data_IF_528602837566
#
_entry.id   IF_528602837566
#
_cell.length_a   1.000
_cell.length_b   1.000
_cell.length_c   1.000
_cell.angle_alpha   90.00
_cell.angle_beta   90.00
_cell.angle_gamma   90.00
#
_symmetry.space_group_name_H-M   'P 1'
#
loop_
_entity.id
_entity.type
_entity.pdbx_description
1 polymer ?
#
# COMPACT_ATOMS: atom_id res chain seq x y z
N UNK A 1 6.80 -0.05 -23.90
CA UNK A 1 5.53 0.77 -24.78
C UNK A 1 4.61 1.06 -24.48
N UNK A 2 3.78 1.36 -23.21
CA UNK A 2 2.72 1.10 -23.36
C UNK A 2 1.59 1.84 -24.13
N UNK A 3 0.97 0.83 -24.62
CA UNK A 3 -0.36 1.61 -25.37
C UNK A 3 -0.92 2.89 -25.46
N UNK A 4 -1.13 3.46 -26.39
CA UNK A 4 -1.64 5.13 -25.98
C UNK A 4 -3.05 4.75 -25.03
N UNK A 5 -3.68 3.66 -25.61
CA UNK A 5 -5.20 3.14 -25.09
C UNK A 5 -5.30 2.91 -23.25
N UNK A 6 -3.79 2.67 -22.75
CA UNK A 6 -4.27 2.48 -21.57
C UNK A 6 -3.82 3.48 -20.80
N UNK A 7 -2.99 4.70 -21.36
CA UNK A 7 -2.77 5.71 -20.71
C UNK A 7 -3.98 7.00 -20.90
N UNK A 8 -5.00 6.86 -22.21
CA UNK A 8 -6.11 7.41 -21.46
C UNK A 8 -7.25 7.06 -21.17
N UNK A 9 -7.40 5.56 -20.68
CA UNK A 9 -8.14 4.96 -20.08
C UNK A 9 -7.98 5.23 -18.24
N UNK A 10 -6.54 5.70 -18.33
CA UNK A 10 -5.87 5.76 -16.73
C UNK A 10 -6.38 7.27 -16.42
N UNK A 11 -5.93 8.10 -17.70
CA UNK A 11 -6.47 9.68 -17.24
C UNK A 11 -7.77 9.62 -17.18
N UNK A 12 -8.51 8.95 -17.99
CA UNK A 12 -10.04 9.29 -18.05
C UNK A 12 -10.75 8.66 -16.48
N UNK A 13 -10.19 7.42 -15.86
CA UNK A 13 -10.32 6.81 -14.66
C UNK A 13 -9.93 7.94 -13.24
N UNK A 14 -8.92 8.33 -13.84
CA UNK A 14 -8.66 9.72 -12.18
C UNK A 14 -9.45 10.79 -12.43
N UNK A 15 -9.45 11.52 -13.71
CA UNK A 15 -10.49 12.11 -13.68
C UNK A 15 -12.15 11.87 -13.00
N UNK A 16 -12.56 10.97 -13.41
CA UNK A 16 -13.75 11.14 -12.99
C UNK A 16 -13.40 10.59 -11.04
N UNK A 17 -12.60 9.55 -10.64
CA UNK A 17 -12.67 9.80 -9.50
C UNK A 17 -12.37 11.37 -8.69
N UNK A 18 -11.26 11.92 -9.27
CA UNK A 18 -11.34 13.35 -8.52
C UNK A 18 -12.18 14.15 -8.98
N UNK A 19 -13.08 14.24 -9.51
CA UNK A 19 -14.43 15.09 -9.50
C UNK A 19 -15.53 14.41 -9.09
N UNK A 20 -16.04 12.98 -8.75
CA UNK A 20 -16.64 12.31 -7.64
C UNK A 20 -16.07 12.54 -6.14
N UNK A 21 -14.36 12.67 -6.17
CA UNK A 21 -13.84 12.79 -4.60
C UNK A 21 -14.36 14.43 -3.92
N UNK A 22 -14.05 15.26 -4.80
CA UNK A 22 -13.88 16.40 -4.53
C UNK A 22 -15.30 17.17 -4.99
N UNK A 23 -16.68 16.18 -5.27
CA UNK A 23 -18.06 16.95 -5.16
C UNK A 23 -18.72 16.31 -4.82
N UNK A 24 -18.83 15.37 -3.99
CA UNK A 24 -18.99 14.76 -2.50
C UNK A 24 -19.59 15.26 -1.53
N UNK A 25 -20.43 15.70 -1.30
CA UNK A 25 -20.92 15.85 0.49
C UNK A 25 -19.96 16.03 1.82
N UNK A 26 -19.97 16.79 2.18
CA UNK A 26 -19.01 16.62 3.43
C UNK A 26 -17.57 17.02 3.25
N UNK A 27 -16.59 16.02 4.24
CA UNK A 27 -15.66 16.18 3.80
C UNK A 27 -14.66 15.57 2.08
N UNK A 28 -14.00 16.73 1.89
CA UNK A 28 -13.41 16.53 0.21
C UNK A 28 -12.41 15.41 0.98
N UNK A 29 -12.14 14.42 -0.12
CA UNK A 29 -11.11 13.33 0.42
C UNK A 29 -10.84 12.92 -1.08
N UNK A 30 -9.46 12.85 -1.86
CA UNK A 30 -9.08 11.86 -2.89
C UNK A 30 -8.37 10.82 -2.80
N UNK A 31 -8.16 9.95 -2.89
CA UNK A 31 -8.24 8.39 -2.96
C UNK A 31 -6.37 8.73 -3.30
N UNK A 32 -5.63 8.12 -1.73
CA UNK A 32 -4.13 7.76 -1.57
C UNK A 32 -3.52 6.77 -2.41
N UNK A 33 -4.39 6.54 -3.94
CA UNK A 33 -3.93 5.54 -4.79
C UNK A 33 -3.08 6.34 -5.87
N UNK A 34 -3.72 7.72 -5.68
CA UNK A 34 -3.06 8.80 -6.64
C UNK A 34 -1.74 9.55 -6.41
N UNK A 35 -0.94 8.93 -5.07
CA UNK A 35 -0.27 9.75 -4.81
C UNK A 35 1.34 9.02 -5.54
N UNK A 36 0.92 7.86 -5.93
CA UNK A 36 1.92 6.86 -6.23
C UNK A 36 2.38 7.28 -7.90
N UNK A 37 2.34 8.29 -8.17
CA UNK A 37 2.84 8.26 -9.30
C UNK A 37 4.69 8.84 -9.84
N UNK A 38 5.26 8.96 -10.76
CA UNK A 38 6.69 8.49 -11.02
C UNK A 38 7.31 9.19 -9.51
N UNK A 39 7.31 10.55 -9.62
CA UNK A 39 7.57 11.49 -8.75
C UNK A 39 7.57 10.74 -6.97
N UNK A 40 5.97 10.70 -6.95
CA UNK A 40 5.25 10.35 -5.41
C UNK A 40 5.64 9.14 -5.16
N UNK A 41 5.85 7.85 -5.48
CA UNK A 41 6.91 6.35 -5.72
C UNK A 41 8.03 6.80 -5.22
N UNK A 42 8.95 8.15 -5.67
CA UNK A 42 10.23 8.25 -5.25
C UNK A 42 10.43 8.89 -4.02
N UNK A 43 9.08 10.17 -3.81
CA UNK A 43 9.04 10.40 -2.37
C UNK A 43 9.10 9.32 -1.26
N UNK A 44 8.01 8.06 -1.62
CA UNK A 44 7.65 7.64 -0.71
C UNK A 44 9.01 6.74 -0.07
N UNK A 45 9.88 6.14 -1.78
CA UNK A 45 11.28 5.80 -1.10
C UNK A 45 12.05 6.30 -0.50
N UNK A 46 12.29 8.05 0.09
CA UNK A 46 12.56 9.00 0.65
C UNK A 46 11.47 8.89 2.01
N UNK A 47 10.65 8.14 2.13
CA UNK A 47 9.83 8.41 3.34
C UNK A 47 10.65 6.83 3.80
N UNK A 48 10.43 5.75 3.48
CA UNK A 48 10.94 4.93 3.94
C UNK A 48 12.56 4.85 4.35
N UNK A 49 12.98 5.71 4.35
CA UNK A 49 14.44 5.73 4.90
C UNK A 49 14.65 7.19 5.78
N UNK A 50 13.69 7.61 6.08
CA UNK A 50 13.89 8.65 7.25
C UNK A 50 13.87 8.19 8.82
N UNK A 51 14.86 8.39 9.43
CA UNK A 51 15.10 8.39 11.20
C UNK A 51 13.73 8.39 11.54
N UNK A 52 12.74 9.26 11.07
CA UNK A 52 11.35 9.43 12.15
C UNK A 52 10.24 8.09 11.63
N UNK A 53 10.45 7.94 10.42
CA UNK A 53 9.46 6.60 9.83
C UNK A 53 10.64 5.49 10.32
N UNK A 54 10.00 4.26 11.29
CA UNK A 54 10.71 3.06 11.90
C UNK A 54 9.98 2.22 10.73
N UNK A 55 8.79 2.46 10.29
CA UNK A 55 7.41 1.50 9.94
C UNK A 55 8.52 0.35 9.14
N UNK A 56 8.93 1.12 7.95
CA UNK A 56 9.80 0.16 6.90
C UNK A 56 11.19 -0.76 7.43
N UNK A 57 11.46 0.07 8.66
CA UNK A 57 12.41 -1.00 9.10
C UNK A 57 12.12 -1.77 9.90
N UNK A 58 11.17 -1.62 10.92
CA UNK A 58 10.31 -2.56 11.83
C UNK A 58 9.96 -3.42 11.03
N UNK A 59 9.33 -3.82 9.80
CA UNK A 59 8.97 -5.25 8.39
C UNK A 59 10.65 -5.45 8.30
N UNK A 60 11.07 -4.94 7.40
CA UNK A 60 12.66 -5.14 7.09
C UNK A 60 13.35 -6.70 8.49
N UNK A 61 13.44 -6.05 9.88
CA UNK A 61 13.64 -6.62 10.70
C UNK A 61 13.08 -7.95 11.04
N UNK A 62 12.19 -8.00 11.12
CA UNK A 62 11.09 -8.81 10.91
C UNK A 62 11.51 -10.34 10.00
N UNK A 63 11.26 -9.81 8.59
CA UNK A 63 11.33 -10.62 7.48
C UNK A 63 12.62 -10.93 7.27
N UNK A 64 13.58 -10.30 7.57
CA UNK A 64 15.01 -10.65 7.89
C UNK A 64 15.27 -11.96 8.85
N UNK A 65 14.90 -11.70 9.89
CA UNK A 65 14.86 -12.74 11.28
C UNK A 65 13.87 -13.96 10.77
N UNK A 66 12.98 -13.46 10.73
CA UNK A 66 11.83 -14.70 10.75
C UNK A 66 11.78 -15.44 9.57
N UNK A 67 11.84 -15.08 7.93
CA UNK A 67 11.70 -15.32 7.00
C UNK A 67 12.18 -17.02 6.92
N UNK A 68 13.02 -17.56 7.68
CA UNK A 68 13.02 -18.80 7.57
C UNK A 68 12.13 -20.07 8.68
N UNK A 69 11.89 -19.69 8.99
CA UNK A 69 10.67 -19.82 10.07
C UNK A 69 9.23 -19.70 9.48
N UNK A 70 8.94 -18.56 8.93
CA UNK A 70 7.63 -18.46 8.17
C UNK A 70 7.94 -19.38 7.06
N UNK A 71 8.66 -19.63 5.92
CA UNK A 71 8.45 -20.52 5.14
C UNK A 71 8.75 -22.10 5.57
N UNK A 72 8.97 -22.17 6.55
CA UNK A 72 8.96 -23.61 6.89
C UNK A 72 7.75 -23.85 7.66
N UNK A 73 7.03 -23.17 7.94
CA UNK A 73 5.12 -23.19 8.25
C UNK A 73 4.54 -23.48 6.73
N UNK A 74 4.91 -23.42 5.44
CA UNK A 74 4.52 -23.09 4.32
C UNK A 74 4.47 -24.87 3.25
N UNK A 75 3.47 -25.02 2.96
CA UNK A 75 3.43 -26.31 2.00
C UNK A 75 4.43 -26.32 0.56
N UNK A 76 4.42 -27.33 0.22
CA UNK A 76 5.34 -26.77 -1.07
C UNK A 76 4.44 -28.05 -2.20
N UNK A 77 4.81 -27.77 -3.64
CA UNK A 77 5.40 -26.59 -4.30
C UNK A 77 3.80 -25.08 -3.70
N UNK A 78 5.34 -23.88 -4.04
CA UNK A 78 4.84 -22.57 -3.47
C UNK A 78 5.08 -21.69 -4.39
N UNK A 79 4.03 -21.19 -4.87
CA UNK A 79 4.30 -19.79 -5.55
C UNK A 79 4.12 -18.58 -4.64
N UNK A 80 4.53 -17.39 -5.23
CA UNK A 80 4.57 -15.96 -4.54
C UNK A 80 3.95 -15.02 -5.33
N UNK A 81 2.63 -14.48 -4.72
CA UNK A 81 2.39 -13.12 -5.31
C UNK A 81 2.35 -12.30 -4.86
N UNK A 82 2.48 -10.97 -4.48
CA UNK A 82 3.02 -9.69 -3.86
C UNK A 82 1.82 -8.46 -4.29
N UNK A 83 1.15 -7.78 -3.52
CA UNK A 83 -0.10 -7.14 -3.53
C UNK A 83 0.85 -5.65 -3.07
N UNK A 84 1.25 -4.92 -4.06
CA UNK A 84 1.78 -3.64 -3.87
C UNK A 84 3.17 -3.98 -3.44
N UNK A 85 4.13 -4.69 -4.32
CA UNK A 85 5.52 -5.06 -4.42
C UNK A 85 6.40 -3.81 -3.74
N UNK A 86 6.09 -2.62 -4.54
CA UNK A 86 7.06 -1.60 -4.50
C UNK A 86 8.42 -2.02 -5.28
N UNK A 87 9.48 -1.46 -4.55
CA UNK A 87 10.88 -1.79 -4.98
C UNK A 87 11.34 -3.31 -4.47
N UNK A 88 10.67 -4.26 -3.98
CA UNK A 88 10.92 -5.76 -3.42
C UNK A 88 12.16 -5.76 -2.72
N UNK A 89 12.30 -4.80 -2.01
CA UNK A 89 13.50 -4.84 -1.17
C UNK A 89 13.41 -5.65 0.10
N UNK A 90 11.94 -6.05 0.37
CA UNK A 90 11.76 -6.44 1.69
C UNK A 90 11.21 -8.03 1.51
N UNK A 91 10.73 -8.23 0.25
CA UNK A 91 10.44 -9.54 -0.21
C UNK A 91 11.49 -10.34 -0.54
N UNK A 92 12.59 -9.33 -0.83
CA UNK A 92 13.97 -10.36 -0.96
C UNK A 92 14.25 -11.72 0.18
N UNK A 93 13.93 -11.24 1.48
CA UNK A 93 14.46 -11.94 2.96
C UNK A 93 13.21 -13.59 2.46
N UNK A 94 11.99 -13.13 2.20
CA UNK A 94 11.25 -14.86 1.96
C UNK A 94 11.78 -15.53 0.68
N UNK A 95 12.17 -14.55 -0.30
CA UNK A 95 12.57 -14.95 -1.51
C UNK A 95 13.72 -15.82 -1.39
N UNK A 96 14.59 -15.37 -0.91
CA UNK A 96 16.16 -15.69 -0.50
C UNK A 96 15.58 -17.33 0.10
N UNK A 97 14.71 -17.06 1.26
CA UNK A 97 14.91 -18.16 2.08
C UNK A 97 13.86 -19.54 1.37
N UNK A 98 12.99 -19.11 0.27
CA UNK A 98 12.03 -19.99 -0.42
C UNK A 98 13.15 -20.63 -1.37
N UNK A 99 14.11 -20.16 -1.98
CA UNK A 99 15.27 -20.36 -3.02
C UNK A 99 16.44 -21.57 -2.76
N UNK A 100 16.29 -21.80 -1.05
CA UNK A 100 16.71 -22.77 0.07
C UNK A 100 16.18 -24.29 -0.61
N UNK A 101 15.00 -24.12 -0.64
CA UNK A 101 14.11 -24.92 -0.48
C UNK A 101 13.52 -25.58 -1.63
N UNK A 102 12.82 -24.34 -2.32
CA UNK A 102 12.10 -24.68 -3.50
C UNK A 102 12.62 -23.97 -5.21
N UNK A 103 12.46 -24.15 -6.39
CA UNK A 103 12.40 -23.48 -7.47
C UNK A 103 11.26 -22.53 -7.04
N UNK A 104 10.95 -20.74 -7.10
CA UNK A 104 10.13 -20.27 -7.09
C UNK A 104 9.42 -19.03 -7.89
N UNK A 105 8.13 -19.64 -8.07
CA UNK A 105 7.75 -18.31 -9.24
C UNK A 105 7.14 -16.99 -8.46
N UNK A 106 7.81 -15.89 -8.79
CA UNK A 106 6.99 -15.21 -7.76
C UNK A 106 6.55 -13.73 -8.98
N UNK A 107 5.35 -12.88 -8.38
CA UNK A 107 4.57 -12.38 -9.23
C UNK A 107 4.21 -11.31 -8.57
N UNK A 108 4.70 -9.92 -8.65
CA UNK A 108 4.63 -8.71 -8.12
C UNK A 108 3.63 -8.16 -9.06
N UNK A 109 2.29 -7.91 -7.92
CA UNK A 109 1.37 -7.27 -8.76
C UNK A 109 1.23 -5.76 -8.26
N UNK A 110 1.31 -4.86 -9.31
CA UNK A 110 1.78 -3.17 -9.01
C UNK A 110 1.33 -2.31 -10.08
N UNK A 111 0.37 -1.46 -9.37
CA UNK A 111 -0.01 -0.46 -10.65
C UNK A 111 1.15 0.82 -11.10
N UNK A 112 2.22 0.86 -10.34
CA UNK A 112 3.35 1.76 -11.07
C UNK A 112 3.95 0.46 -11.71
N UNK A 113 4.21 0.80 -13.62
CA UNK A 113 5.32 0.47 -14.23
C UNK A 113 6.97 0.23 -13.98
N UNK A 114 7.24 1.77 -13.04
CA UNK A 114 8.40 2.13 -12.34
C UNK A 114 9.14 0.79 -11.30
N UNK A 115 7.43 0.53 -10.47
CA UNK A 115 7.86 0.22 -9.39
C UNK A 115 7.76 -1.70 -9.59
N UNK A 116 7.39 -1.64 -10.97
CA UNK A 116 7.40 -3.48 -10.77
C UNK A 116 9.24 -3.41 -11.79
N UNK A 117 9.93 -2.71 -12.74
CA UNK A 117 10.97 -2.59 -12.68
C UNK A 117 11.97 -2.47 -12.14
N UNK A 118 11.56 -1.54 -10.78
CA UNK A 118 12.55 -2.15 -9.49
C UNK A 118 12.25 -3.47 -8.79
N UNK A 119 11.41 -3.50 -8.79
CA UNK A 119 11.30 -4.94 -7.95
C UNK A 119 11.92 -6.12 -9.01
N UNK A 120 11.72 -6.28 -10.40
CA UNK A 120 12.91 -6.84 -11.11
C UNK A 120 14.43 -6.69 -10.69
N UNK A 121 14.78 -5.74 -11.39
CA UNK A 121 15.94 -5.19 -10.71
C UNK A 121 16.97 -5.57 -9.09
N UNK A 122 16.25 -5.41 -8.25
CA UNK A 122 16.50 -6.38 -7.11
C UNK A 122 16.43 -7.32 -7.08
N UNK A 123 15.31 -8.37 -7.22
CA UNK A 123 14.94 -9.55 -7.01
C UNK A 123 15.76 -10.20 -8.19
N UNK A 124 15.66 -10.23 -9.26
CA UNK A 124 16.10 -11.11 -10.46
C UNK A 124 17.56 -11.51 -10.41
N UNK A 125 17.96 -11.18 -9.03
CA UNK A 125 19.96 -11.56 -9.29
C UNK A 125 19.37 -13.02 -8.13
N UNK A 126 18.27 -13.27 -7.38
CA UNK A 126 17.92 -14.61 -6.39
C UNK A 126 18.38 -15.33 -7.37
N UNK A 127 18.90 -16.33 -7.24
CA UNK A 127 18.79 -18.13 -7.77
C UNK A 127 17.60 -18.95 -7.73
N UNK A 128 17.00 -19.20 -8.10
CA UNK A 128 15.70 -20.16 -8.26
C UNK A 128 14.89 -19.52 -8.57
N UNK A 129 14.33 -17.92 -8.65
CA UNK A 129 13.41 -17.26 -8.50
C UNK A 129 13.22 -16.64 -9.63
N UNK A 130 11.32 -16.98 -10.43
CA UNK A 130 11.26 -16.73 -12.03
C UNK A 130 10.38 -15.13 -11.45
N UNK A 131 10.41 -14.13 -12.21
CA UNK A 131 9.72 -13.18 -11.74
C UNK A 131 8.91 -12.67 -13.01
N UNK A 132 7.69 -13.12 -12.30
CA UNK A 132 6.71 -12.36 -13.89
C UNK A 132 5.47 -11.35 -12.98
N UNK A 133 5.88 -9.84 -13.76
CA UNK A 133 5.28 -8.87 -12.91
C UNK A 133 3.39 -8.79 -14.01
N UNK A 134 2.85 -7.88 -13.06
CA UNK A 134 1.40 -7.92 -13.27
C UNK A 134 1.07 -6.25 -13.14
N UNK A 135 0.94 -5.80 -14.40
CA UNK A 135 0.65 -3.78 -14.11
C UNK A 135 -0.72 -4.06 -13.76
N UNK A 136 -1.49 -4.32 -12.84
CA UNK A 136 -2.94 -4.33 -12.90
C UNK A 136 -3.15 -4.19 -10.91
N UNK A 137 -4.52 -3.91 -10.65
CA UNK A 137 -5.16 -3.63 -9.23
C UNK A 137 -5.28 -5.01 -8.71
N UNK A 138 -4.59 -4.89 -6.99
CA UNK A 138 -4.53 -6.31 -6.34
C UNK A 138 -4.67 -7.45 -6.40
N UNK A 139 -6.99 -7.29 -6.38
CA UNK A 139 -7.43 -8.31 -6.73
C UNK A 139 -7.45 -9.10 -7.92
N UNK A 140 -7.53 -8.20 -8.52
CA UNK A 140 -7.28 -8.67 -10.26
C UNK A 140 -5.77 -9.30 -10.66
N UNK A 141 -4.94 -8.59 -10.32
CA UNK A 141 -3.41 -9.22 -10.38
C UNK A 141 -3.54 -11.12 -9.46
N UNK A 142 -3.94 -10.87 -8.32
CA UNK A 142 -4.30 -12.30 -7.75
C UNK A 142 -5.57 -13.17 -8.34
N UNK A 143 -6.25 -12.74 -8.93
CA UNK A 143 -7.01 -13.95 -9.43
C UNK A 143 -6.10 -14.32 -10.73
N UNK A 144 -5.75 -13.38 -11.74
CA UNK A 144 -4.73 -13.80 -12.48
C UNK A 144 -3.70 -14.65 -12.39
N UNK A 145 -2.96 -14.63 -11.21
CA UNK A 145 -1.88 -15.58 -10.66
C UNK A 145 -2.38 -17.05 -10.60
N UNK A 146 -3.54 -16.45 -9.34
CA UNK A 146 -4.39 -17.86 -9.09
C UNK A 146 -4.88 -19.07 -9.94
N UNK A 147 -5.47 -17.99 -11.17
CA UNK A 147 -6.21 -19.01 -12.15
C UNK A 147 -5.01 -19.34 -13.27
N UNK A 148 -3.73 -18.98 -13.03
CA UNK A 148 -2.62 -19.43 -13.66
C UNK A 148 -1.87 -20.71 -13.09
N UNK A 149 -1.81 -20.92 -11.99
CA UNK A 149 -1.60 -21.86 -11.17
C UNK A 149 -2.05 -23.50 -11.07
N UNK A 150 -1.30 -24.42 -10.78
CA UNK A 150 -2.11 -25.89 -10.99
C UNK A 150 -2.28 -26.50 -9.82
N UNK A 151 -3.30 -26.91 -9.40
CA UNK A 151 -4.12 -27.19 -8.31
C UNK A 151 -3.62 -27.82 -7.52
N UNK A 152 -2.31 -28.42 -7.39
CA UNK A 152 -2.06 -29.16 -6.33
C UNK A 152 -0.37 -27.67 -6.03
N UNK A 153 -0.45 -26.69 -6.61
CA UNK A 153 0.28 -25.65 -5.99
C UNK A 153 -0.17 -24.57 -5.17
N UNK A 154 0.10 -24.27 -4.01
CA UNK A 154 0.04 -23.30 -2.97
C UNK A 154 0.31 -22.38 -3.65
N UNK A 155 -0.63 -21.35 -2.92
CA UNK A 155 -0.19 -19.69 -2.96
C UNK A 155 0.24 -19.17 -1.56
N UNK A 156 1.50 -18.25 -1.16
CA UNK A 156 1.80 -16.99 -0.25
C UNK A 156 1.28 -16.09 -0.96
N UNK A 157 0.50 -15.68 -0.51
CA UNK A 157 0.37 -13.79 -0.89
C UNK A 157 1.20 -12.78 0.04
N UNK A 158 1.90 -11.92 -0.24
CA UNK A 158 2.51 -10.98 0.60
C UNK A 158 1.58 -9.38 0.66
N UNK A 159 1.23 -8.96 1.34
CA UNK A 159 0.69 -7.96 1.73
C UNK A 159 1.32 -6.78 2.87
N UNK A 160 2.49 -6.15 2.43
CA UNK A 160 3.02 -6.36 3.07
C UNK A 160 3.77 -4.82 3.70
N UNK A 161 4.30 -3.65 4.57
CA UNK A 161 4.46 -2.60 4.62
C UNK A 161 3.10 -1.98 5.58
N UNK A 162 1.78 -2.31 6.18
CA UNK A 162 0.88 -2.25 6.90
C UNK A 162 0.08 -1.27 5.65
N UNK A 163 0.26 -1.78 4.32
CA UNK A 163 -0.55 -0.89 3.13
C UNK A 163 -2.30 -1.43 3.46
N UNK A 164 -2.95 -2.01 4.48
CA UNK A 164 -4.02 -2.85 4.77
C UNK A 164 -4.51 -1.54 5.30
N UNK A 165 -3.98 -0.79 6.55
CA UNK A 165 -4.39 0.43 6.99
C UNK A 165 -4.66 1.56 6.29
N UNK A 166 -4.21 1.61 4.89
CA UNK A 166 -4.78 2.20 4.18
C UNK A 166 -6.31 2.51 3.69
N UNK A 167 -7.08 1.02 3.92
CA UNK A 167 -8.17 0.97 4.21
C UNK A 167 -9.26 1.41 5.28
N UNK A 168 -9.95 1.96 5.30
CA UNK A 168 -11.20 1.86 6.20
C UNK A 168 -11.46 0.58 7.13
N UNK A 169 -11.78 0.29 8.39
CA UNK A 169 -11.82 -1.36 9.05
C UNK A 169 -12.46 -2.38 8.25
N UNK A 170 -13.90 -1.93 7.86
CA UNK A 170 -15.03 -2.48 7.38
C UNK A 170 -14.48 -3.01 5.77
N UNK A 171 -13.41 -2.09 5.61
CA UNK A 171 -12.99 -2.34 3.87
C UNK A 171 -12.49 -3.03 3.63
N UNK A 172 -11.00 -2.78 4.64
CA UNK A 172 -10.14 -4.06 4.76
C UNK A 172 -10.52 -5.17 4.73
N UNK A 173 -11.31 -5.74 6.11
CA UNK A 173 -12.16 -6.97 6.23
C UNK A 173 -12.69 -7.59 5.00
N UNK A 174 -13.53 -6.32 4.42
CA UNK A 174 -14.11 -6.82 3.25
C UNK A 174 -13.09 -7.14 1.82
N UNK A 175 -11.72 -6.65 1.59
CA UNK A 175 -10.95 -6.80 0.71
C UNK A 175 -9.78 -7.99 1.29
N UNK A 176 -10.04 -8.42 2.12
CA UNK A 176 -9.68 -9.64 3.16
C UNK A 176 -10.77 -11.02 2.70
N UNK A 177 -11.87 -10.70 2.85
CA UNK A 177 -12.65 -11.78 2.02
C UNK A 177 -12.69 -12.04 0.70
N UNK A 178 -12.60 -10.71 0.18
CA UNK A 178 -12.49 -11.28 -1.61
C UNK A 178 -11.07 -11.60 -1.78
N UNK A 179 -10.16 -11.43 -0.96
CA UNK A 179 -8.55 -12.29 -1.25
C UNK A 179 -9.05 -13.36 -0.76
N UNK A 180 -9.77 -14.07 0.49
CA UNK A 180 -10.51 -15.33 0.73
C UNK A 180 -10.89 -15.89 -0.35
N UNK A 181 -11.77 -15.61 -1.07
CA UNK A 181 -12.35 -16.20 -1.96
C UNK A 181 -11.37 -16.31 -3.31
N UNK A 182 -10.11 -16.00 -3.39
CA UNK A 182 -9.71 -16.22 -4.39
C UNK A 182 -8.37 -17.10 -4.09
N UNK A 183 -8.23 -17.38 -2.97
CA UNK A 183 -7.59 -18.71 -2.40
C UNK A 183 -7.94 -19.85 -2.32
N UNK A 184 -7.37 -21.17 -2.20
CA UNK A 184 -7.66 -21.94 -1.65
C UNK A 184 -7.14 -22.64 -0.47
N UNK A 185 -7.96 -23.52 0.30
CA UNK A 185 -7.38 -24.13 1.68
C UNK A 185 -6.49 -24.55 1.57
N UNK A 186 -5.65 -23.82 2.89
CA UNK A 186 -4.14 -24.17 2.94
C UNK A 186 -3.45 -23.02 2.12
N UNK A 187 -3.73 -22.64 1.29
CA UNK A 187 -3.05 -20.86 0.89
C UNK A 187 -2.27 -20.02 1.77
N UNK A 188 -1.77 -19.07 2.11
CA UNK A 188 -1.64 -18.06 2.84
C UNK A 188 -1.18 -17.16 2.70
N UNK A 189 -1.67 -15.91 3.28
CA UNK A 189 -0.93 -14.83 3.46
C UNK A 189 0.00 -14.22 4.71
N UNK A 190 0.85 -13.54 4.28
CA UNK A 190 1.88 -12.70 4.85
C UNK A 190 1.80 -11.43 4.99
N UNK A 191 0.61 -10.82 6.38
CA UNK A 191 0.53 -9.80 6.37
C UNK A 191 0.43 -8.52 7.58
N UNK A 192 1.09 -7.41 6.69
CA UNK A 192 2.03 -7.00 7.63
C UNK A 192 0.89 -5.52 8.35
N UNK A 193 1.48 -5.51 9.20
CA UNK A 193 -0.09 -4.87 9.96
C UNK A 193 1.19 -3.48 10.95
N UNK A 194 0.94 -2.58 11.43
CA UNK A 194 1.77 -1.23 11.94
C UNK A 194 0.92 -1.22 12.71
N UNK A 195 1.04 -1.59 14.45
CA UNK A 195 0.76 -1.28 15.83
C UNK A 195 0.66 -0.16 15.87
N UNK A 196 -0.08 0.12 17.29
CA UNK A 196 -0.43 1.69 17.80
C UNK A 196 0.79 1.17 18.98
N UNK A 197 1.26 2.78 18.98
CA UNK A 197 2.34 3.41 19.24
C UNK A 197 1.83 4.44 20.11
N UNK A 198 3.09 5.40 20.59
CA UNK A 198 3.35 7.17 21.12
C UNK A 198 2.90 7.03 19.71
N UNK A 199 1.97 8.39 20.43
CA UNK A 199 1.08 9.13 19.19
C UNK A 199 2.22 10.34 18.91
N UNK A 200 3.19 10.72 19.30
CA UNK A 200 4.17 11.78 18.88
C UNK A 200 5.00 11.24 17.95
N UNK A 201 5.76 9.68 18.39
CA UNK A 201 6.48 9.35 17.33
C UNK A 201 5.86 8.69 15.85
N UNK A 202 4.64 8.37 16.24
CA UNK A 202 3.42 8.31 14.92
C UNK A 202 3.62 9.54 14.39
N UNK A 203 3.07 10.84 14.87
CA UNK A 203 3.32 12.18 14.36
C UNK A 203 4.32 12.66 13.49
N UNK A 204 5.56 12.21 13.87
CA UNK A 204 6.60 12.44 13.32
C UNK A 204 7.28 11.85 12.14
N UNK A 205 6.41 10.63 12.02
CA UNK A 205 6.70 9.39 11.03
C UNK A 205 5.85 10.48 9.83
N UNK A 206 4.24 10.93 10.28
CA UNK A 206 4.05 11.54 8.76
C UNK A 206 4.30 13.01 8.77
N UNK A 207 4.84 13.66 9.80
CA UNK A 207 4.96 14.89 9.44
C UNK A 207 6.55 15.30 9.91
N UNK A 208 7.21 14.70 9.49
CA UNK A 208 8.79 14.95 9.18
C UNK A 208 9.15 16.07 9.03
N UNK A 209 10.40 16.66 9.90
CA UNK A 209 10.97 18.35 9.68
C UNK A 209 11.83 18.27 9.11
N UNK A 210 12.07 16.84 7.94
CA UNK A 210 12.33 17.69 6.56
C UNK A 210 11.53 17.52 5.13
N UNK A 211 10.46 17.71 5.52
CA UNK A 211 9.02 18.41 4.93
C UNK A 211 9.10 16.87 3.12
N UNK A 212 9.42 16.00 3.64
CA UNK A 212 9.63 14.59 2.94
C UNK A 212 8.35 14.61 2.51
N UNK A 213 7.49 13.75 3.22
CA UNK A 213 5.97 13.64 3.89
C UNK A 213 5.12 15.01 3.06
N UNK A 214 5.90 16.27 3.75
CA UNK A 214 4.47 17.26 3.14
C UNK A 214 4.97 17.49 1.53
N UNK A 215 5.98 16.96 1.10
CA UNK A 215 6.20 17.39 -0.90
C UNK A 215 5.57 15.69 -1.37
N UNK A 216 5.46 14.76 -0.48
CA UNK A 216 4.83 13.70 -1.08
C UNK A 216 2.82 13.91 -1.10
N UNK A 217 2.37 14.41 0.21
CA UNK A 217 0.81 14.71 -0.33
C UNK A 217 0.89 15.58 -0.96
N UNK A 218 1.53 17.09 -1.29
CA UNK A 218 1.49 18.01 -1.88
C UNK A 218 1.50 17.27 -3.60
N UNK A 219 2.14 16.72 -3.76
CA UNK A 219 2.02 15.67 -4.98
C UNK A 219 1.47 15.12 -5.97
N UNK A 220 -0.09 15.02 -5.13
CA UNK A 220 -0.96 14.58 -5.47
C UNK A 220 -2.26 15.92 -5.89
N UNK A 221 -1.68 16.86 -5.52
CA UNK A 221 -2.39 18.20 -6.28
C UNK A 221 -1.32 18.15 -8.05
N UNK A 222 -0.14 18.18 -7.75
CA UNK A 222 0.72 18.42 -8.03
C UNK A 222 1.11 17.76 -10.03
N UNK A 223 0.43 16.15 -9.45
CA UNK A 223 -0.42 15.31 -10.64
C UNK A 223 -1.64 15.65 -11.15
N UNK A 224 -2.58 16.00 -10.38
CA UNK A 224 -3.48 16.61 -10.51
C UNK A 224 -3.50 18.07 -11.63
N UNK A 225 -2.69 18.92 -11.35
CA UNK A 225 -2.12 19.82 -12.28
C UNK A 225 -2.16 19.30 -13.64
N UNK A 226 -0.97 18.30 -13.38
CA UNK A 226 0.19 17.81 -14.84
C UNK A 226 -0.66 17.08 -15.85
N UNK A 227 -2.10 16.19 -15.00
CA UNK A 227 -2.41 15.35 -15.93
C UNK A 227 -3.82 15.47 -16.66
N UNK A 228 -4.21 16.33 -15.65
CA UNK A 228 -5.76 16.57 -15.59
C UNK A 228 -5.90 17.98 -15.97
N UNK A 229 -4.70 18.96 -16.27
CA UNK A 229 -4.67 20.29 -17.03
C UNK A 229 -5.31 21.56 -15.42
N UNK A 230 -4.93 21.02 -14.09
CA UNK A 230 -5.77 21.38 -13.18
C UNK A 230 -5.04 22.75 -12.83
N UNK A 231 -5.56 23.90 -12.03
CA UNK A 231 -4.35 24.83 -11.69
C UNK A 231 -4.34 25.50 -10.18
N UNK A 232 -4.36 24.29 -9.28
CA UNK A 232 -3.94 24.48 -8.00
C UNK A 232 -2.59 24.87 -7.50
N UNK A 233 -2.87 26.40 -6.85
CA UNK A 233 -1.39 26.99 -6.42
C UNK A 233 -0.87 26.08 -5.12
N UNK A 234 0.32 25.00 -5.58
CA UNK A 234 0.78 24.55 -4.06
C UNK A 234 1.25 25.06 -3.30
N UNK A 235 1.27 26.37 -3.61
CA UNK A 235 2.11 27.22 -2.40
C UNK A 235 1.39 27.71 -1.55
N UNK A 236 -0.32 27.81 -1.92
CA UNK A 236 -1.29 28.31 -0.60
C UNK A 236 -1.89 26.69 -0.19
N UNK A 237 -1.03 25.71 -0.15
CA UNK A 237 -1.46 24.37 0.27
C UNK A 237 -0.43 24.13 1.55
N UNK A 238 -1.24 23.46 2.88
CA UNK A 238 -0.37 23.15 3.74
C UNK A 238 -0.64 21.13 4.16
N UNK A 239 0.90 20.89 3.83
CA UNK A 239 0.47 19.62 4.64
C UNK A 239 -0.21 19.47 6.06
N UNK A 240 -0.95 18.59 6.48
CA UNK A 240 -1.31 18.49 7.82
C UNK A 240 -1.26 17.32 8.16
N UNK A 241 -0.65 16.52 9.15
CA UNK A 241 -0.99 15.03 9.47
C UNK A 241 -1.64 15.04 11.31
N UNK A 242 -2.90 13.99 11.05
CA UNK A 242 -3.80 14.54 12.59
C UNK A 242 -3.78 12.68 12.91
N UNK A 243 -3.62 12.78 14.41
CA UNK A 243 -4.34 11.37 14.87
C UNK A 243 -5.62 11.29 15.21
N UNK A 244 -6.08 10.41 14.70
CA UNK A 244 -7.63 10.28 15.18
C UNK A 244 -7.98 9.12 16.38
N UNK A 245 -8.13 9.46 17.55
CA UNK A 245 -8.39 8.83 18.64
C UNK A 245 -9.48 8.11 18.50
N UNK A 246 -11.02 8.00 17.38
CA UNK A 246 -11.54 6.86 18.01
C UNK A 246 -11.44 6.07 16.76
N UNK A 247 -10.56 6.42 15.38
CA UNK A 247 -10.39 4.95 14.30
C UNK A 247 -9.12 4.75 14.88
N UNK A 248 -8.69 5.00 15.93
CA UNK A 248 -6.81 5.66 15.67
C UNK A 248 -5.84 4.75 14.43
N UNK A 249 -5.87 5.92 13.97
CA UNK A 249 -5.45 6.06 12.47
C UNK A 249 -4.59 7.80 12.31
N UNK A 250 -3.60 7.66 11.75
CA UNK A 250 -2.97 9.06 11.42
C UNK A 250 -4.10 9.49 10.14
N UNK A 251 -4.29 10.50 9.81
CA UNK A 251 -4.87 11.11 8.83
C UNK A 251 -4.18 12.04 7.98
N UNK A 252 -3.73 11.94 7.33
CA UNK A 252 -3.14 13.06 6.36
C UNK A 252 -4.19 14.33 5.27
N UNK A 253 -3.88 15.44 5.36
CA UNK A 253 -4.87 16.58 4.68
C UNK A 253 -4.25 17.61 3.82
N UNK A 254 -4.44 18.05 3.11
CA UNK A 254 -3.57 19.28 2.68
C UNK A 254 -4.51 20.68 3.25
N UNK A 255 -4.96 21.06 3.88
CA UNK A 255 -5.23 22.49 4.53
C UNK A 255 -5.24 23.51 3.08
N UNK A 256 -5.84 24.38 2.43
CA UNK A 256 -5.84 25.56 2.08
C UNK A 256 -5.63 26.79 3.10
N UNK A 257 -4.66 27.65 2.41
CA UNK A 257 -3.99 28.46 3.04
C UNK A 257 -5.01 30.12 3.12
N UNK A 258 -5.92 30.20 2.17
CA UNK A 258 -6.73 30.64 1.48
C UNK A 258 -8.11 30.82 0.74
N UNK A 259 -8.55 31.38 0.82
CA UNK A 259 -9.98 30.81 -0.17
C UNK A 259 -10.16 31.31 -1.59
N UNK A 260 -9.60 29.68 -2.32
CA UNK A 260 -9.40 29.86 -3.85
C UNK A 260 -10.15 29.22 -4.88
N UNK A 261 -10.37 29.52 -6.41
CA UNK A 261 -10.99 28.80 -6.83
C UNK A 261 -9.95 27.87 -7.47
N UNK A 262 -9.98 26.53 -7.64
CA UNK A 262 -9.32 25.91 -8.59
C UNK A 262 -10.80 25.24 -9.66
N UNK A 263 -10.17 24.95 -11.28
CA UNK A 263 -10.18 24.46 -12.24
C UNK A 263 -9.91 23.25 -12.52
N UNK A 264 -10.72 22.51 -12.95
CA UNK A 264 -9.86 20.58 -13.41
C UNK A 264 -10.46 20.51 -14.65
N UNK A 265 -9.99 20.91 -16.12
CA UNK A 265 -10.75 20.86 -17.29
C UNK A 265 -11.02 19.42 -17.60
N UNK A 266 -10.21 18.63 -17.42
CA UNK A 266 -10.30 16.72 -17.81
C UNK A 266 -11.66 16.47 -17.22
N UNK A 267 -11.56 16.66 -15.71
CA UNK A 267 -12.63 16.55 -14.72
C UNK A 267 -14.03 17.34 -15.06
N UNK A 268 -14.06 17.91 -16.38
CA UNK A 268 -14.94 19.07 -15.74
C UNK A 268 -15.68 19.69 -14.70
N UNK A 269 -14.54 20.03 -13.92
CA UNK A 269 -14.66 20.28 -12.44
C UNK A 269 -14.45 22.12 -12.48
N UNK A 270 -14.76 22.83 -11.29
CA UNK A 270 -14.53 24.10 -10.43
C UNK A 270 -14.94 24.21 -9.28
N UNK A 271 -13.76 24.00 -8.44
CA UNK A 271 -14.22 23.72 -6.68
C UNK A 271 -13.62 25.17 -6.09
N UNK A 272 -14.31 25.35 -4.99
CA UNK A 272 -14.37 26.58 -4.30
C UNK A 272 -13.46 25.85 -2.78
N UNK A 273 -12.36 26.05 -2.67
CA UNK A 273 -12.12 26.16 -0.97
C UNK A 273 -12.34 27.56 -0.52
N UNK A 274 -12.36 27.25 0.68
CA UNK A 274 -12.49 27.91 1.34
C UNK A 274 -11.14 27.70 2.61
N UNK A 275 -10.95 29.44 3.00
CA UNK A 275 -9.69 29.06 3.83
C UNK A 275 -9.74 28.35 5.46
N UNK A 276 -9.13 27.16 5.30
CA UNK A 276 -8.49 26.31 5.92
C UNK A 276 -9.32 24.99 6.20
N UNK A 277 -10.25 25.32 4.61
CA UNK A 277 -10.70 24.27 4.23
C UNK A 277 -9.43 22.73 3.78
N UNK A 278 -9.54 21.43 4.49
CA UNK A 278 -8.93 20.35 3.98
C UNK A 278 -9.44 19.57 2.96
N UNK A 279 -8.83 18.63 2.41
CA UNK A 279 -8.58 17.94 1.66
C UNK A 279 -8.19 16.66 2.23
N UNK A 280 -8.73 15.63 2.45
CA UNK A 280 -8.16 14.42 3.13
C UNK A 280 -7.57 13.34 1.79
N UNK A 281 -6.29 13.10 2.20
CA UNK A 281 -5.36 12.52 0.96
C UNK A 281 -5.29 10.89 1.55
N UNK A 282 -4.85 10.48 2.86
CA UNK A 282 -4.51 9.30 2.88
C UNK A 282 -5.08 8.66 4.53
N UNK A 283 -5.66 7.57 4.79
CA UNK A 283 -5.75 7.36 6.20
C UNK A 283 -4.52 6.08 6.59
N UNK A 284 -3.96 6.04 7.44
CA UNK A 284 -3.29 4.93 7.93
C UNK A 284 -3.50 4.37 9.54
N UNK A 285 -4.18 3.44 9.39
CA UNK A 285 -4.96 3.00 10.52
C UNK A 285 -3.98 2.12 11.11
N UNK A 286 -3.70 2.08 12.60
CA UNK A 286 -2.92 0.85 12.91
C UNK A 286 -3.82 0.27 14.27
N UNK A 287 -3.00 -1.37 14.56
CA UNK A 287 -3.74 -1.99 14.98
C UNK A 287 -3.43 -2.66 16.53
N UNK A 288 -4.18 -3.31 17.05
CA UNK A 288 -3.78 -3.60 17.88
C UNK A 288 -3.18 -5.46 17.47
N UNK A 289 -1.91 -5.80 18.40
CA UNK A 289 -1.44 -7.14 18.74
C UNK A 289 -2.95 -8.48 18.31
N UNK A 290 -3.51 -7.83 19.20
CA UNK A 290 -4.70 -9.42 19.15
C UNK A 290 -6.02 -9.33 18.32
N UNK A 291 -6.02 -8.16 17.78
CA UNK A 291 -7.32 -7.61 16.69
C UNK A 291 -6.66 -8.69 15.63
N UNK A 292 -5.87 -8.74 15.20
CA UNK A 292 -5.48 -9.29 13.48
C UNK A 292 -5.61 -11.48 13.73
N UNK A 293 -5.78 -11.32 14.78
CA UNK A 293 -6.25 -12.97 14.39
C UNK A 293 -7.70 -13.14 14.55
N UNK A 294 -8.66 -11.85 15.76
CA UNK A 294 -10.01 -11.99 15.14
C UNK A 294 -10.39 -11.30 13.81
N UNK A 295 -9.52 -10.64 13.13
CA UNK A 295 -10.09 -10.14 12.03
C UNK A 295 -9.74 -11.05 10.75
N UNK A 296 -8.56 -11.92 11.44
CA UNK A 296 -8.53 -13.20 10.26
C UNK A 296 -9.46 -14.63 10.17
N UNK A 297 -10.01 -14.10 11.39
CA UNK A 297 -11.37 -15.73 11.61
C UNK A 297 -12.15 -15.18 11.13
N UNK A 298 -12.62 -13.75 11.37
CA UNK A 298 -14.18 -12.91 10.17
C UNK A 298 -13.92 -12.82 9.24
N UNK A 299 -12.48 -12.94 8.43
CA UNK A 299 -12.20 -13.06 6.89
C UNK A 299 -12.25 -14.48 7.14
N UNK A 300 -12.20 -15.48 6.99
CA UNK A 300 -12.10 -16.74 6.66
C UNK A 300 -10.46 -17.73 6.60
N UNK A 301 -9.94 -16.69 7.69
CA UNK A 301 -8.59 -16.73 7.70
C UNK A 301 -8.29 -17.46 9.47
N UNK A 302 -7.24 -18.22 9.32
CA UNK A 302 -6.52 -19.09 10.54
C UNK A 302 -5.39 -18.12 10.77
N UNK A 303 -5.19 -17.62 12.01
CA UNK A 303 -3.58 -16.83 12.46
C UNK A 303 -2.63 -17.96 13.02
N UNK A 304 -1.65 -18.74 12.28
CA UNK A 304 -0.68 -19.68 12.67
C UNK A 304 0.35 -19.11 12.68
N UNK A 305 1.06 -17.60 12.81
CA UNK A 305 2.20 -17.47 13.36
C UNK A 305 2.07 -15.65 13.39
N UNK A 306 2.23 -15.02 14.63
CA UNK A 306 2.42 -13.73 14.57
C UNK A 306 4.02 -13.33 15.17
N UNK A 307 4.99 -12.51 14.37
CA UNK A 307 5.93 -11.58 14.71
C UNK A 307 5.71 -10.29 14.96
N UNK A 308 6.44 -9.87 16.34
CA UNK A 308 6.17 -8.56 16.48
C UNK A 308 7.60 -7.95 16.86
N UNK A 309 7.70 -6.62 16.35
CA UNK A 309 8.99 -6.05 16.35
C UNK A 309 8.94 -5.15 17.73
N UNK A 310 9.51 -4.92 18.44
CA UNK A 310 9.67 -4.06 19.85
C UNK A 310 10.37 -2.89 19.99
N UNK A 311 11.02 -2.69 18.78
CA UNK A 311 11.68 -0.79 18.79
C UNK A 311 10.80 -0.08 18.29
N UNK A 312 10.02 -0.82 16.93
CA UNK A 312 8.89 -0.33 16.49
C UNK A 312 7.41 -0.82 16.17
N UNK A 313 6.32 -0.23 17.09
CA UNK A 313 5.19 -1.90 16.97
C UNK A 313 4.75 -1.80 15.72
N UNK A 314 5.14 -3.41 15.39
CA UNK A 314 5.00 -3.87 13.62
C UNK A 314 4.94 -5.21 14.08
N UNK A 315 3.81 -5.57 13.13
CA UNK A 315 3.54 -7.18 13.00
C UNK A 315 3.84 -8.24 11.95
N UNK A 316 4.28 -8.76 11.54
CA UNK A 316 3.92 -9.37 10.72
C UNK A 316 3.06 -11.03 11.16
N UNK A 317 2.29 -11.32 9.93
CA UNK A 317 1.46 -11.91 10.91
C UNK A 317 0.96 -13.18 9.13
N UNK A 318 1.06 -14.48 9.76
CA UNK A 318 0.92 -15.52 8.36
C UNK A 318 -0.33 -15.83 9.17
N UNK A 319 -1.07 -15.63 8.10
CA UNK A 319 -2.66 -16.15 8.40
C UNK A 319 -2.89 -17.88 7.04
N UNK A 320 -3.60 -18.05 7.40
CA UNK A 320 -3.66 -19.56 6.54
C UNK A 320 -5.43 -19.37 6.12
N UNK A 321 -5.31 -19.72 4.81
CA UNK A 321 -6.68 -19.71 4.39
C UNK A 321 -7.62 -21.01 4.86
N UNK A 322 -8.82 -20.84 5.25
CA UNK A 322 -9.77 -22.05 5.87
C UNK A 322 -10.66 -22.18 4.67
#
# INVERSE_FOLDING_TARGET
MATPALSLRHVSAFAADVRESLTKPGQRELPSKYLYDEVGSALFETICVLPEYGLTRADARLLEKYAGEIVSRLPSPLHVAELGSGSGKKTRWILEALSQRQMTYYYPIEISPFALAACEKELGQIELVSIVGHEQPYLEGLRTVAEGRAEQDHLLVLFLGSTIGNFDRDAGESFLREMREILQPGDALLLGTDLEKDVELQMLAYDDPAGVTAAFNLNLLARINRELGADFDLSCFRHEALWNFAERRVEMHLRSTRRQTVHVPAANLRLMLDEDETIWTESSHKYQAEEIPEMAARTGFCCDGQWIDTEWPFAQNLLIAE
#
